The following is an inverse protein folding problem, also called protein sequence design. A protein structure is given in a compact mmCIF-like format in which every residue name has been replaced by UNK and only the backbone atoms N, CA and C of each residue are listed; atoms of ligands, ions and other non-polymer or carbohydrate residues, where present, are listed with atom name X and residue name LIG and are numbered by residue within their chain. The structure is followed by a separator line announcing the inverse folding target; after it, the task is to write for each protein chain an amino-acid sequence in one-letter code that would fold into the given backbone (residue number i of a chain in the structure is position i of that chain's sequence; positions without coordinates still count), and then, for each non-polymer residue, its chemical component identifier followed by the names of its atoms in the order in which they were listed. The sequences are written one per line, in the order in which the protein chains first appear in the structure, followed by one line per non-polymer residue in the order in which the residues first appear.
data_IF_325578510107
#
_entry.id   IF_325578510107
#
_cell.length_a   1.000
_cell.length_b   1.000
_cell.length_c   1.000
_cell.angle_alpha   90.00
_cell.angle_beta   90.00
_cell.angle_gamma   90.00
#
_symmetry.space_group_name_H-M   'P 1'
#
loop_
_entity.id
_entity.type
_entity.pdbx_description
1 polymer ?
#
# COMPACT_ATOMS: atom_id res chain seq x y z
N UNK A 1 8.55 -22.15 -0.98
CA UNK A 1 7.41 -21.61 -1.66
C UNK A 1 6.32 -21.56 -1.11
N UNK A 2 5.38 -20.51 -0.35
CA UNK A 2 3.96 -20.74 0.61
C UNK A 2 3.01 -20.38 -0.53
N UNK A 3 1.81 -19.90 0.46
CA UNK A 3 0.66 -19.56 -0.43
C UNK A 3 0.83 -18.59 -0.06
N UNK A 4 1.57 -17.54 0.26
CA UNK A 4 1.64 -16.12 -0.27
C UNK A 4 2.14 -15.51 -1.38
N UNK A 5 3.08 -16.71 -1.71
CA UNK A 5 3.69 -17.08 -3.17
C UNK A 5 2.84 -16.97 -4.13
N UNK A 6 1.91 -17.71 -4.15
CA UNK A 6 0.86 -17.89 -5.28
C UNK A 6 0.42 -17.27 -5.42
N UNK A 7 -0.29 -16.39 -4.05
CA UNK A 7 -1.30 -14.82 -4.51
C UNK A 7 -0.22 -14.14 -4.91
N UNK A 8 1.18 -13.49 -4.81
CA UNK A 8 1.59 -12.65 -5.13
C UNK A 8 1.68 -12.71 -6.64
N UNK A 9 1.75 -14.66 -7.14
CA UNK A 9 2.01 -14.76 -8.83
C UNK A 9 0.68 -14.63 -9.53
N UNK A 10 -0.21 -14.71 -8.65
CA UNK A 10 -1.60 -14.31 -9.07
C UNK A 10 -2.10 -12.76 -9.43
N UNK A 11 -1.79 -11.95 -8.23
CA UNK A 11 -2.15 -10.93 -8.77
C UNK A 11 -1.18 -10.31 -9.73
N UNK A 12 0.08 -10.64 -9.99
CA UNK A 12 0.83 -10.32 -11.07
C UNK A 12 0.13 -11.02 -12.04
N UNK A 13 -0.05 -11.92 -12.52
CA UNK A 13 -0.31 -12.80 -13.37
C UNK A 13 -1.91 -12.27 -14.01
N UNK A 14 -2.61 -11.86 -13.15
CA UNK A 14 -3.62 -11.38 -13.32
C UNK A 14 -4.18 -10.01 -13.83
N UNK A 15 -2.75 -9.01 -13.33
CA UNK A 15 -2.83 -7.64 -13.65
C UNK A 15 -1.67 -7.86 -15.28
N UNK A 16 -0.72 -8.70 -15.38
CA UNK A 16 -0.50 -8.53 -16.70
C UNK A 16 -1.00 -9.03 -17.77
N UNK A 17 -2.60 -9.84 -17.77
CA UNK A 17 -3.30 -10.40 -18.54
C UNK A 17 -4.52 -9.31 -19.10
N UNK A 18 -4.70 -8.57 -17.49
CA UNK A 18 -6.20 -7.30 -17.35
C UNK A 18 -4.90 -6.77 -18.63
N UNK A 19 -3.87 -6.21 -18.37
CA UNK A 19 -3.60 -4.58 -18.78
C UNK A 19 -2.97 -5.19 -20.51
N UNK A 20 -2.60 -6.35 -20.91
CA UNK A 20 -2.48 -6.57 -22.02
C UNK A 20 -3.35 -6.92 -22.93
N UNK A 21 -4.87 -6.93 -22.23
CA UNK A 21 -6.03 -7.00 -22.93
C UNK A 21 -6.76 -5.43 -23.02
N UNK A 22 -6.20 -4.28 -22.17
CA UNK A 22 -6.67 -2.91 -22.36
C UNK A 22 -5.68 -2.36 -23.31
N UNK A 23 -4.52 -2.58 -23.56
CA UNK A 23 -3.50 -2.35 -24.00
C UNK A 23 -2.77 -1.13 -23.38
N UNK A 24 -1.54 -0.91 -24.34
CA UNK A 24 -0.65 0.55 -23.92
C UNK A 24 -1.18 2.06 -23.76
N UNK A 25 -1.69 2.31 -24.83
CA UNK A 25 -2.50 3.84 -24.83
C UNK A 25 -3.56 3.82 -23.83
N UNK A 26 -4.11 3.04 -23.34
CA UNK A 26 -4.92 2.84 -22.39
C UNK A 26 -4.43 3.03 -20.44
N UNK A 27 -3.15 1.62 -20.89
CA UNK A 27 -2.22 1.68 -19.74
C UNK A 27 -1.27 2.99 -19.44
N UNK A 28 -1.26 4.00 -20.70
CA UNK A 28 -0.15 4.96 -20.47
C UNK A 28 -0.75 6.22 -19.59
N UNK A 29 -2.49 6.60 -19.86
CA UNK A 29 -3.52 7.38 -19.15
C UNK A 29 -3.12 6.39 -17.86
N UNK A 30 -3.35 5.63 -17.39
CA UNK A 30 -3.86 4.44 -16.43
C UNK A 30 -2.90 4.96 -15.47
N UNK A 31 -1.09 4.52 -16.15
CA UNK A 31 0.06 5.04 -15.46
C UNK A 31 0.02 6.57 -14.59
N UNK A 32 -0.30 7.33 -15.80
CA UNK A 32 -0.03 9.01 -15.61
C UNK A 32 -0.91 8.87 -14.18
N UNK A 33 -2.44 8.75 -14.31
CA UNK A 33 -3.63 8.48 -13.10
C UNK A 33 -3.05 8.52 -11.91
N UNK A 34 -1.92 6.86 -12.16
CA UNK A 34 -1.46 6.11 -11.10
C UNK A 34 -0.21 6.76 -9.91
N UNK A 35 0.68 7.62 -11.27
CA UNK A 35 1.65 8.50 -10.66
C UNK A 35 1.01 9.73 -9.80
N UNK A 36 0.21 10.40 -10.32
CA UNK A 36 -0.59 11.54 -9.60
C UNK A 36 -1.23 11.33 -8.43
N UNK A 37 -2.26 10.16 -8.26
CA UNK A 37 -2.45 9.03 -7.34
C UNK A 37 -1.51 8.56 -6.22
N UNK A 38 -0.33 8.46 -6.49
CA UNK A 38 0.73 7.92 -5.55
C UNK A 38 0.91 9.32 -4.92
N UNK A 39 1.38 10.86 -5.88
CA UNK A 39 1.63 11.82 -4.88
C UNK A 39 0.99 12.29 -4.20
N UNK A 40 -0.40 12.61 -4.76
CA UNK A 40 -1.15 12.67 -4.28
C UNK A 40 -1.35 12.07 -2.71
N UNK A 41 -1.45 10.65 -2.57
CA UNK A 41 -1.39 10.26 -1.51
C UNK A 41 -0.17 10.22 -0.45
N UNK A 42 0.99 10.18 -0.67
CA UNK A 42 1.89 10.56 0.22
C UNK A 42 1.78 12.37 0.53
N UNK A 43 1.28 13.15 -0.07
CA UNK A 43 1.03 14.70 -0.38
C UNK A 43 -0.15 14.89 0.73
N UNK A 44 -1.20 13.89 1.14
CA UNK A 44 -2.41 14.39 1.72
C UNK A 44 -2.32 13.13 2.58
N UNK A 45 -2.02 11.98 2.47
CA UNK A 45 -2.12 11.04 3.92
C UNK A 45 -2.05 11.52 5.20
N UNK A 46 -1.63 12.20 5.31
CA UNK A 46 -1.11 12.87 7.30
C UNK A 46 -2.39 13.46 7.21
N UNK A 47 -3.00 14.20 6.87
CA UNK A 47 -4.17 15.02 6.81
C UNK A 47 -5.57 13.79 6.53
N UNK A 48 -5.75 13.06 6.28
CA UNK A 48 -6.33 11.85 6.32
C UNK A 48 -6.19 11.12 7.57
N UNK A 49 -5.17 11.13 8.27
CA UNK A 49 -4.97 10.15 9.11
C UNK A 49 -5.32 10.84 10.70
N UNK A 50 -4.80 12.21 10.10
CA UNK A 50 -5.85 13.43 11.23
C UNK A 50 -7.57 13.21 11.37
N UNK A 51 -8.15 13.48 9.90
CA UNK A 51 -9.14 13.03 9.80
C UNK A 51 -9.79 11.67 10.69
N UNK A 52 -9.11 10.92 10.23
CA UNK A 52 -9.73 9.33 10.51
C UNK A 52 -9.40 9.64 11.99
N UNK A 53 -8.28 9.65 12.99
CA UNK A 53 -8.21 9.73 14.16
C UNK A 53 -9.23 10.80 14.70
N UNK A 54 -9.98 12.05 14.36
CA UNK A 54 -10.76 13.09 14.66
C UNK A 54 -12.14 12.73 14.81
N UNK A 55 -12.38 11.81 13.28
CA UNK A 55 -13.66 11.58 13.43
C UNK A 55 -14.11 10.17 13.43
N UNK A 56 -13.16 9.18 13.91
CA UNK A 56 -13.63 7.37 13.98
C UNK A 56 -13.31 6.96 15.25
N UNK A 57 -12.75 7.68 16.41
CA UNK A 57 -11.98 6.97 17.65
C UNK A 57 -11.26 5.87 17.06
N UNK A 58 -10.20 5.88 15.51
CA UNK A 58 -10.00 4.30 15.36
C UNK A 58 -8.47 4.24 16.26
N UNK A 59 -8.09 5.29 16.76
CA UNK A 59 -6.89 5.32 17.30
C UNK A 59 -6.94 4.51 18.60
N UNK A 60 -7.52 4.62 19.59
CA UNK A 60 -8.03 4.11 20.92
C UNK A 60 -8.31 2.18 20.76
N UNK A 61 -9.24 1.87 20.10
CA UNK A 61 -9.98 0.96 19.25
C UNK A 61 -8.43 0.08 18.51
N UNK A 62 -7.65 0.63 17.93
CA UNK A 62 -6.14 -0.03 17.92
C UNK A 62 -5.28 -0.28 18.64
N UNK A 63 -5.18 0.71 19.37
CA UNK A 63 -4.01 0.97 20.85
C UNK A 63 -4.76 -0.12 21.55
N UNK A 64 -5.86 -0.50 21.88
CA UNK A 64 -5.98 -1.47 22.92
C UNK A 64 -6.12 -3.29 22.56
N UNK A 65 -6.31 -2.82 21.20
CA UNK A 65 -5.99 -4.05 20.43
C UNK A 65 -4.52 -4.24 20.60
N UNK A 66 -3.53 -3.67 19.99
CA UNK A 66 -2.25 -4.20 20.11
C UNK A 66 -1.47 -4.31 21.33
N UNK A 67 -2.08 -3.39 22.86
CA UNK A 67 -1.70 -3.59 23.93
C UNK A 67 -2.10 -4.74 24.45
N UNK A 68 -3.44 -5.48 23.96
CA UNK A 68 -4.27 -6.61 24.43
C UNK A 68 -3.45 -8.04 23.36
N UNK A 69 -2.56 -7.84 22.21
CA UNK A 69 -1.94 -8.77 21.74
C UNK A 69 -0.69 -8.97 21.59
N UNK A 70 0.31 -8.44 22.24
CA UNK A 70 1.29 -8.30 22.18
C UNK A 70 1.62 -7.83 21.22
N UNK A 71 3.22 -7.03 20.79
CA UNK A 71 4.34 -7.12 19.80
C UNK A 71 5.52 -8.11 19.39
N UNK A 72 5.68 -8.00 18.58
CA UNK A 72 6.76 -9.27 17.99
C UNK A 72 8.20 -8.20 17.84
N UNK A 73 9.17 -8.69 18.77
CA UNK A 73 10.67 -7.88 18.85
C UNK A 73 10.83 -7.31 17.42
N UNK A 74 10.60 -7.76 16.18
CA UNK A 74 11.43 -7.76 14.99
C UNK A 74 10.37 -6.07 14.53
N UNK A 75 9.93 -5.56 15.15
CA UNK A 75 8.92 -4.25 14.69
C UNK A 75 9.30 -3.15 16.47
N UNK A 76 9.88 -3.74 16.87
CA UNK A 76 10.35 -3.09 18.56
C UNK A 76 11.79 -2.10 18.08
N UNK A 77 12.52 -2.81 17.04
CA UNK A 77 13.71 -2.13 15.99
C UNK A 77 13.55 -0.98 15.26
N UNK A 78 12.22 -0.53 15.45
CA UNK A 78 11.77 0.26 14.52
C UNK A 78 12.13 2.20 14.95
N UNK A 79 11.73 1.90 16.17
CA UNK A 79 11.95 2.76 17.01
C UNK A 79 13.07 3.12 17.41
N UNK A 80 13.37 4.73 18.10
CA UNK A 80 14.29 4.99 18.76
C UNK A 80 13.73 4.99 20.24
N UNK A 81 14.71 3.89 20.59
CA UNK A 81 14.46 2.94 21.82
C UNK A 81 14.64 3.82 23.04
N UNK A 82 14.32 4.83 23.13
CA UNK A 82 14.93 5.96 24.65
C UNK A 82 13.27 6.20 25.02
N UNK A 83 12.52 5.56 24.51
CA UNK A 83 11.05 6.15 25.11
C UNK A 83 9.69 5.41 25.96
N UNK A 84 10.14 3.52 25.76
CA UNK A 84 9.38 3.21 26.36
C UNK A 84 8.25 2.32 25.65
N UNK A 85 7.73 1.40 26.59
CA UNK A 85 6.75 0.26 26.10
C UNK A 85 5.73 1.20 25.31
N UNK A 86 4.69 1.90 26.34
CA UNK A 86 3.59 2.43 25.88
C UNK A 86 3.81 3.70 24.73
N UNK A 87 4.91 4.48 24.19
CA UNK A 87 5.41 4.60 23.29
C UNK A 87 5.63 3.79 22.01
N UNK A 88 6.15 2.57 22.41
CA UNK A 88 5.49 1.46 21.31
C UNK A 88 4.55 1.21 21.10
N UNK A 89 3.60 1.08 21.49
CA UNK A 89 2.10 0.74 21.64
C UNK A 89 1.64 1.90 20.37
N UNK A 90 2.30 2.89 20.91
CA UNK A 90 1.48 4.06 20.39
C UNK A 90 1.72 4.56 18.97
N UNK A 91 2.95 4.40 18.65
CA UNK A 91 3.58 4.38 17.61
C UNK A 91 3.51 3.61 16.38
N UNK A 92 3.16 1.89 16.57
CA UNK A 92 2.55 0.96 16.20
C UNK A 92 1.31 1.75 15.70
N UNK A 93 0.59 2.07 16.49
CA UNK A 93 -0.63 2.48 15.99
C UNK A 93 -0.99 3.51 15.26
N UNK A 94 -0.12 4.80 15.22
CA UNK A 94 -0.09 5.48 14.46
C UNK A 94 0.47 5.38 12.91
N UNK A 95 1.77 4.22 13.09
CA UNK A 95 2.06 3.92 12.17
C UNK A 95 0.87 2.42 11.06
N UNK A 96 -0.27 2.29 11.60
CA UNK A 96 -0.71 1.38 10.77
C UNK A 96 -2.14 2.20 10.40
N UNK A 97 -2.20 3.22 11.00
CA UNK A 97 -2.82 4.31 11.12
C UNK A 97 -2.87 5.18 9.74
N UNK A 98 -1.36 5.41 9.66
CA UNK A 98 -0.48 6.29 8.30
C UNK A 98 -0.78 5.34 7.18
N UNK A 99 -0.54 3.98 7.46
CA UNK A 99 -1.16 3.01 6.31
C UNK A 99 -2.03 3.30 5.45
N UNK A 100 -3.21 2.96 6.22
CA UNK A 100 -4.82 3.47 6.08
C UNK A 100 -5.25 4.49 5.57
N UNK A 101 -4.64 5.46 5.89
CA UNK A 101 -4.95 6.88 5.28
C UNK A 101 -3.97 7.15 3.97
N UNK A 102 -3.01 6.73 3.76
CA UNK A 102 -1.85 6.84 2.66
C UNK A 102 -3.27 5.53 1.66
N UNK A 103 -3.42 4.48 2.16
CA UNK A 103 -4.35 3.61 1.26
C UNK A 103 -5.64 4.36 0.63
N UNK A 104 -6.49 5.14 1.60
CA UNK A 104 -7.65 5.86 1.23
C UNK A 104 -7.39 7.05 0.17
N UNK A 105 -6.54 7.68 0.86
CA UNK A 105 -5.99 9.08 0.15
C UNK A 105 -5.57 8.58 -1.86
N UNK A 106 -5.08 7.56 -1.37
CA UNK A 106 -4.70 6.79 -3.12
C UNK A 106 -6.00 5.94 -3.80
N UNK A 107 -7.11 5.63 -3.06
CA UNK A 107 -8.38 5.23 -3.19
C UNK A 107 -8.83 6.52 -4.26
N UNK A 108 -8.86 7.70 -3.33
CA UNK A 108 -9.89 8.85 -3.22
C UNK A 108 -9.26 9.07 -4.76
N UNK A 109 -8.13 9.57 -4.85
CA UNK A 109 -7.48 10.73 -5.86
C UNK A 109 -7.15 9.26 -7.04
N UNK A 110 -6.87 7.91 -6.90
CA UNK A 110 -7.09 6.98 -7.61
C UNK A 110 -8.66 6.92 -8.84
N UNK A 111 -9.83 7.14 -7.80
CA UNK A 111 -11.20 7.11 -8.60
C UNK A 111 -11.55 8.33 -9.38
N UNK A 112 -10.95 9.37 -8.66
CA UNK A 112 -11.14 10.95 -9.72
C UNK A 112 -10.44 10.68 -10.89
N UNK A 113 -9.11 9.99 -10.61
CA UNK A 113 -8.28 10.06 -12.10
C UNK A 113 -9.02 8.79 -12.84
N UNK A 114 -9.64 7.63 -12.30
CA UNK A 114 -10.23 6.55 -13.53
C UNK A 114 -11.50 7.35 -13.91
N UNK A 115 -12.23 8.47 -13.27
CA UNK A 115 -13.44 8.63 -13.79
C UNK A 115 -12.77 9.86 -15.22
N UNK A 116 -11.59 10.48 -14.82
CA UNK A 116 -10.95 11.18 -15.82
C UNK A 116 -10.61 10.48 -17.41
N UNK A 117 -9.98 9.70 -16.72
CA UNK A 117 -9.48 8.30 -17.69
C UNK A 117 -10.87 7.79 -18.70
N UNK A 118 -12.04 7.81 -17.99
CA UNK A 118 -13.28 7.22 -18.97
C UNK A 118 -13.92 8.57 -19.47
N UNK A 119 -13.55 9.52 -18.89
CA UNK A 119 -14.33 10.79 -19.93
C UNK A 119 -13.40 10.88 -20.72
N UNK A 120 -11.84 11.12 -20.65
CA UNK A 120 -10.94 11.71 -21.93
C UNK A 120 -11.04 10.25 -23.01
N UNK A 121 -11.47 9.36 -22.44
CA UNK A 121 -11.84 8.21 -23.60
C UNK A 121 -12.90 8.17 -24.45
N UNK A 122 -13.93 8.51 -24.27
CA UNK A 122 -15.57 8.82 -24.53
C UNK A 122 -14.90 10.39 -25.62
N UNK A 123 -14.40 11.65 -25.11
CA UNK A 123 -13.85 12.18 -26.08
C UNK A 123 -12.75 11.91 -27.38
N UNK A 124 -11.81 11.34 -27.01
CA UNK A 124 -10.53 10.60 -27.75
C UNK A 124 -10.98 9.61 -28.54
N UNK A 125 -11.49 9.41 -29.47
CA UNK A 125 -11.13 8.03 -30.26
C UNK A 125 -9.53 7.33 -30.33
N UNK A 126 -9.51 6.89 -29.27
CA UNK A 126 -8.12 6.36 -30.04
C UNK A 126 -7.70 5.07 -30.65
N UNK A 127 -6.78 4.97 -31.50
CA UNK A 127 -6.60 4.00 -32.35
C UNK A 127 -5.68 2.84 -31.75
N UNK A 128 -6.01 1.70 -31.85
CA UNK A 128 -5.55 0.63 -31.56
C UNK A 128 -5.04 -0.29 -32.24
N UNK A 129 -3.21 -0.05 -31.89
CA UNK A 129 -2.45 -0.88 -32.74
C UNK A 129 -2.20 -2.14 -32.75
N UNK A 130 -2.22 -3.02 -33.55
CA UNK A 130 -3.03 -4.31 -32.59
C UNK A 130 -1.66 -5.44 -32.18
N UNK A 131 -0.61 -5.34 -32.25
CA UNK A 131 0.86 -6.19 -31.59
C UNK A 131 1.46 -5.35 -30.45
N UNK A 132 1.89 -3.78 -30.52
CA UNK A 132 2.56 -3.45 -29.85
C UNK A 132 1.47 -2.49 -28.77
N UNK A 133 0.69 -2.42 -28.83
CA UNK A 133 -0.98 -2.14 -28.02
C UNK A 133 -0.63 -3.09 -27.18
N UNK A 134 -0.60 -4.37 -27.13
CA UNK A 134 -0.87 -5.59 -26.09
C UNK A 134 0.42 -6.03 -25.06
N UNK A 135 1.44 -6.46 -25.72
CA UNK A 135 2.69 -6.45 -24.88
C UNK A 135 3.14 -4.87 -24.26
N UNK A 136 2.67 -3.89 -24.44
CA UNK A 136 3.42 -2.69 -23.88
C UNK A 136 1.73 -2.54 -22.91
N UNK A 137 0.70 -2.81 -23.25
CA UNK A 137 -0.28 -3.10 -22.35
C UNK A 137 0.07 -3.79 -21.07
N UNK A 138 0.81 -4.95 -21.27
CA UNK A 138 0.99 -6.60 -20.32
C UNK A 138 2.18 -5.77 -19.56
N UNK A 139 3.42 -4.99 -20.15
CA UNK A 139 4.47 -4.53 -19.30
C UNK A 139 3.57 -3.17 -17.96
N UNK A 140 2.72 -2.51 -18.92
CA UNK A 140 1.90 -1.67 -17.51
C UNK A 140 1.43 -2.06 -16.57
N UNK A 141 0.35 -3.99 -17.21
CA UNK A 141 -0.30 -4.31 -15.95
C UNK A 141 0.83 -4.97 -14.90
N UNK A 142 1.75 -5.24 -15.70
CA UNK A 142 2.85 -5.59 -14.21
C UNK A 142 3.46 -4.26 -12.99
N UNK A 143 3.50 -3.38 -14.06
CA UNK A 143 3.42 -2.34 -12.80
C UNK A 143 2.89 -2.15 -12.40
N UNK A 144 1.52 -1.97 -12.93
CA UNK A 144 0.15 -1.63 -11.56
C UNK A 144 0.04 -2.63 -10.95
N UNK A 145 0.20 -3.82 -11.23
CA UNK A 145 0.39 -4.82 -10.23
C UNK A 145 1.15 -4.92 -8.92
N UNK A 146 2.29 -4.66 -9.30
CA UNK A 146 3.61 -4.29 -8.10
C UNK A 146 3.26 -3.24 -7.34
N UNK A 147 2.80 -2.32 -8.34
CA UNK A 147 1.87 -1.17 -7.03
C UNK A 147 1.24 -1.37 -6.02
N UNK A 148 0.20 -2.40 -6.34
CA UNK A 148 -0.76 -2.53 -5.83
C UNK A 148 -0.04 -3.53 -4.31
N UNK A 149 0.63 -4.76 -5.05
CA UNK A 149 1.28 -5.52 -4.19
C UNK A 149 2.34 -4.54 -3.08
N UNK A 150 2.68 -3.39 -2.86
CA UNK A 150 3.04 -2.55 -2.39
C UNK A 150 2.29 -1.68 -1.49
N UNK A 151 1.23 -1.74 -1.74
CA UNK A 151 0.22 -0.58 -0.99
C UNK A 151 -0.07 -1.88 0.17
N UNK A 152 -0.44 -3.23 -0.10
CA UNK A 152 -1.19 -4.64 0.40
C UNK A 152 -0.32 -4.85 1.49
N UNK A 153 1.52 -4.57 0.62
CA UNK A 153 2.40 -4.94 2.33
C UNK A 153 2.18 -3.95 3.12
N UNK A 154 2.18 -2.64 2.42
CA UNK A 154 2.46 -1.86 3.69
C UNK A 154 1.42 -1.62 4.86
N UNK A 155 0.26 -2.28 4.56
CA UNK A 155 -0.69 -2.46 5.63
C UNK A 155 -0.32 -3.89 6.12
N UNK A 156 0.29 -4.91 5.48
CA UNK A 156 0.28 -6.17 6.01
C UNK A 156 1.38 -6.50 7.33
N UNK A 157 2.81 -5.54 6.83
CA UNK A 157 4.14 -5.43 7.63
C UNK A 157 3.53 -4.84 9.04
N UNK A 158 2.77 -4.08 9.39
CA UNK A 158 2.71 -3.45 11.10
C UNK A 158 1.51 -4.25 11.14
N UNK A 159 0.74 -4.98 10.83
CA UNK A 159 -0.31 -6.10 11.17
C UNK A 159 0.32 -7.46 11.52
N UNK A 160 1.40 -7.87 10.88
CA UNK A 160 1.97 -8.92 11.29
C UNK A 160 2.75 -8.81 12.27
N UNK A 161 3.05 -7.55 12.68
CA UNK A 161 3.86 -7.70 14.18
C UNK A 161 3.12 -7.97 15.42
N UNK A 162 1.67 -7.62 15.24
CA UNK A 162 0.77 -8.33 16.86
C UNK A 162 0.76 -9.67 16.38
N UNK A 163 1.48 -10.59 17.96
CA UNK A 163 1.19 -11.85 18.36
C UNK A 163 0.49 -12.76 17.54
N UNK A 164 -0.85 -12.36 17.63
CA UNK A 164 -1.88 -12.70 17.21
C UNK A 164 -1.83 -13.38 15.73
N UNK A 165 -1.53 -12.40 14.88
CA UNK A 165 -1.12 -12.80 13.54
C UNK A 165 -0.10 -13.58 12.75
N UNK A 166 0.98 -14.18 13.63
CA UNK A 166 2.03 -14.77 13.68
C UNK A 166 1.64 -15.90 12.58
N UNK A 167 0.40 -16.34 12.00
CA UNK A 167 0.48 -17.04 10.92
C UNK A 167 0.83 -16.41 9.97
N UNK A 168 0.62 -14.89 9.75
CA UNK A 168 0.79 -14.16 8.76
C UNK A 168 2.67 -13.54 8.75
N UNK A 169 2.96 -13.66 9.42
CA UNK A 169 4.36 -13.23 9.78
C UNK A 169 4.95 -14.82 9.56
N UNK A 170 5.00 -16.34 9.84
CA UNK A 170 5.34 -16.96 9.34
C UNK A 170 5.47 -17.20 7.97
N UNK A 171 4.13 -16.92 6.99
CA UNK A 171 4.02 -17.14 6.00
C UNK A 171 4.70 -15.69 5.05
N UNK A 172 4.99 -14.79 5.24
CA UNK A 172 5.87 -13.55 4.87
C UNK A 172 7.34 -13.95 5.31
N UNK A 173 7.71 -14.22 6.42
CA UNK A 173 9.06 -14.39 6.59
C UNK A 173 9.28 -15.55 5.46
N UNK A 174 8.80 -16.91 5.21
CA UNK A 174 8.63 -18.10 4.70
C UNK A 174 8.75 -18.06 3.26
N UNK A 175 8.18 -16.56 2.79
CA UNK A 175 8.07 -16.48 1.54
C UNK A 175 9.12 -15.92 0.83
N UNK A 176 9.32 -16.49 -1.15
CA UNK A 176 10.34 -16.51 -1.52
C UNK A 176 10.10 -14.85 -1.87
N UNK A 177 8.93 -14.26 -2.32
CA UNK A 177 8.79 -13.13 -2.79
C UNK A 177 8.57 -11.94 -2.26
N UNK A 178 8.04 -12.33 -1.12
CA UNK A 178 7.82 -11.57 0.59
C UNK A 178 8.80 -10.45 0.51
N UNK A 179 9.78 -11.06 0.44
CA UNK A 179 11.02 -10.11 1.23
C UNK A 179 11.41 -8.91 0.23
N UNK A 180 10.77 -8.64 -1.23
CA UNK A 180 11.67 -7.79 -2.05
C UNK A 180 9.71 -6.49 -1.76
N UNK A 181 9.01 -7.24 -1.46
CA UNK A 181 7.78 -6.28 -1.73
C UNK A 181 8.28 -5.55 0.55
N UNK A 182 8.35 -6.34 1.38
CA UNK A 182 9.34 -5.95 2.64
C UNK A 182 10.11 -4.99 2.04
N UNK A 183 11.14 -5.38 1.65
CA UNK A 183 12.49 -4.50 1.44
C UNK A 183 12.22 -3.16 0.94
N UNK A 184 11.85 -3.12 -0.50
CA UNK A 184 11.30 -2.07 -1.27
C UNK A 184 10.10 -1.42 -1.32
N UNK A 185 9.45 -1.12 0.01
CA UNK A 185 8.48 -0.90 0.21
C UNK A 185 8.56 0.35 0.99
N UNK A 186 8.58 1.53 -0.37
CA UNK A 186 8.66 2.91 0.24
C UNK A 186 7.40 3.82 0.30
N UNK A 187 5.52 3.25 0.23
CA UNK A 187 5.02 3.26 1.08
C UNK A 187 5.04 3.23 2.32
N UNK A 188 5.55 2.25 3.01
CA UNK A 188 6.12 1.61 4.54
C UNK A 188 6.83 2.85 4.35
N UNK A 189 7.43 3.22 4.08
CA UNK A 189 8.53 4.23 4.41
C UNK A 189 8.21 5.14 4.48
N UNK A 190 7.10 5.74 3.86
CA UNK A 190 6.48 7.20 4.32
C UNK A 190 5.59 6.87 5.27
N UNK A 191 5.14 6.67 5.76
CA UNK A 191 3.69 5.60 6.74
C UNK A 191 4.91 6.11 7.81
N UNK A 192 5.96 5.34 8.25
CA UNK A 192 7.07 5.47 9.16
C UNK A 192 7.43 6.87 9.52
N UNK A 193 7.74 7.10 8.37
CA UNK A 193 7.97 8.72 8.49
C UNK A 193 7.36 9.83 8.90
N UNK A 194 6.03 9.75 8.55
CA UNK A 194 4.95 10.73 9.00
C UNK A 194 4.75 10.34 9.95
N UNK A 195 4.53 9.10 10.76
CA UNK A 195 4.23 8.54 12.18
C UNK A 195 5.23 9.15 13.50
N UNK A 196 6.52 8.84 12.08
CA UNK A 196 7.65 9.41 13.72
C UNK A 196 7.60 11.12 13.85
N UNK A 197 7.58 11.51 12.79
CA UNK A 197 7.17 13.53 12.87
C UNK A 197 6.04 13.67 14.29
N UNK A 198 5.38 12.79 14.20
CA UNK A 198 4.38 13.13 14.97
C UNK A 198 4.56 12.95 16.45
N UNK A 199 5.74 11.93 17.01
CA UNK A 199 6.73 11.77 18.11
C UNK A 199 7.81 12.60 18.62
N UNK A 200 8.24 13.05 17.38
CA UNK A 200 9.82 13.95 17.61
C UNK A 200 8.78 15.79 17.98
N UNK A 201 7.84 15.63 17.74
CA UNK A 201 7.84 17.35 17.63
C UNK A 201 6.55 17.21 19.01
#
# INVERSE_FOLDING_TARGET
MNWVDYIIVSIIAIGVLYGAARGLIHGLFSIGGLIVSIIAAKKYSGLVAEALVAYTGIENKLLEFIQKNKITEAFAFSLPVEKGFDDLYQYITMVIINCIALLLAFMAVRICMLLLEALLKGVFRLPVLSTINHSGGAILGLVQSVLILLFIYAIFIPIASVEKFNFMQQAIETSLLSKYFYKYNFMMSWALDTALNIFID
#
